data_IF_470221113423
#
_entry.id   IF_470221113423
#
_cell.length_a   1.000
_cell.length_b   1.000
_cell.length_c   1.000
_cell.angle_alpha   90.00
_cell.angle_beta   90.00
_cell.angle_gamma   90.00
#
_symmetry.space_group_name_H-M   'P 1'
#
loop_
_entity.id
_entity.type
_entity.pdbx_description
1 polymer ?
#
# COMPACT_ATOMS: atom_id res chain seq x y z
N UNK A 1 -24.09 30.32 -11.73
CA UNK A 1 -23.32 29.50 -11.59
C UNK A 1 -24.13 28.09 -11.17
N UNK A 2 -24.04 27.32 -12.22
CA UNK A 2 -24.54 26.07 -11.01
C UNK A 2 -23.64 25.39 -10.30
N UNK A 3 -24.24 24.85 -9.01
CA UNK A 3 -23.70 24.33 -7.58
C UNK A 3 -22.93 23.05 -8.41
N UNK A 4 -22.01 22.70 -7.45
CA UNK A 4 -20.98 21.77 -7.94
C UNK A 4 -21.36 20.79 -7.04
N UNK A 5 -22.30 20.81 -6.22
CA UNK A 5 -22.87 19.95 -5.14
C UNK A 5 -24.44 19.13 -5.76
N UNK A 6 -24.48 18.32 -6.43
CA UNK A 6 -25.54 17.20 -7.08
C UNK A 6 -26.09 16.70 -6.01
N UNK A 7 -27.37 15.95 -5.91
CA UNK A 7 -28.00 15.39 -5.61
C UNK A 7 -27.10 13.74 -5.13
N UNK A 8 -26.87 13.17 -4.17
CA UNK A 8 -26.79 12.26 -3.43
C UNK A 8 -26.53 11.08 -3.72
N UNK A 9 -27.41 10.88 -5.73
CA UNK A 9 -27.49 9.64 -6.05
C UNK A 9 -26.66 9.65 -6.95
N UNK A 10 -26.42 10.80 -7.71
CA UNK A 10 -25.71 11.23 -8.42
C UNK A 10 -23.81 10.66 -8.02
N UNK A 11 -23.75 10.72 -6.54
CA UNK A 11 -22.38 9.99 -6.26
C UNK A 11 -22.22 8.41 -6.27
N UNK A 12 -23.39 8.30 -5.88
CA UNK A 12 -23.50 6.67 -5.44
C UNK A 12 -23.57 6.02 -7.06
N UNK A 13 -23.77 6.52 -7.45
CA UNK A 13 -23.95 6.06 -9.22
C UNK A 13 -22.87 6.28 -9.86
N UNK A 14 -22.05 7.25 -9.80
CA UNK A 14 -20.52 7.31 -10.35
C UNK A 14 -20.10 6.37 -9.96
N UNK A 15 -19.83 6.24 -8.26
CA UNK A 15 -18.96 5.83 -7.68
C UNK A 15 -18.80 4.00 -7.91
N UNK A 16 -20.29 3.34 -7.98
CA UNK A 16 -20.86 1.97 -8.50
C UNK A 16 -20.40 2.28 -10.05
N UNK A 17 -20.20 2.95 -11.53
CA UNK A 17 -20.31 3.04 -12.57
C UNK A 17 -18.30 2.87 -12.50
N UNK A 18 -17.82 3.04 -11.67
CA UNK A 18 -16.29 3.42 -11.82
C UNK A 18 -16.10 1.82 -10.90
N UNK A 19 -16.69 1.32 -10.57
CA UNK A 19 -16.49 -0.12 -9.45
C UNK A 19 -16.55 -1.26 -10.35
N UNK A 20 -18.02 -0.89 -10.68
CA UNK A 20 -18.59 -2.09 -12.19
C UNK A 20 -17.86 -2.56 -13.25
N UNK A 21 -16.91 -0.86 -13.84
CA UNK A 21 -15.88 -0.97 -14.61
C UNK A 21 -14.88 -1.78 -14.51
N UNK A 22 -14.20 -1.42 -13.64
CA UNK A 22 -12.99 -2.42 -12.62
C UNK A 22 -13.03 -3.56 -12.81
N UNK A 23 -14.21 -4.06 -11.92
CA UNK A 23 -14.50 -4.74 -11.98
C UNK A 23 -14.88 -6.20 -13.09
N UNK A 24 -15.62 -5.57 -13.76
CA UNK A 24 -15.70 -6.55 -15.21
C UNK A 24 -14.76 -6.78 -15.72
N UNK A 25 -13.62 -5.50 -15.94
CA UNK A 25 -12.71 -6.00 -16.50
C UNK A 25 -11.44 -6.91 -15.92
N UNK A 26 -11.67 -6.78 -14.56
CA UNK A 26 -11.01 -7.64 -13.71
C UNK A 26 -11.90 -9.46 -14.01
N UNK A 27 -12.85 -9.00 -14.02
CA UNK A 27 -13.80 -10.34 -14.11
C UNK A 27 -13.06 -11.15 -15.89
N UNK A 28 -13.52 -10.66 -16.95
CA UNK A 28 -13.22 -10.26 -18.45
C UNK A 28 -11.95 -11.22 -18.22
N UNK A 29 -10.64 -10.81 -17.54
CA UNK A 29 -9.51 -11.41 -17.48
C UNK A 29 -9.72 -12.38 -16.66
N UNK A 30 -10.09 -12.88 -15.91
CA UNK A 30 -10.67 -13.96 -14.63
C UNK A 30 -11.28 -15.11 -16.12
N UNK A 31 -12.43 -14.55 -16.65
CA UNK A 31 -12.92 -15.73 -17.18
C UNK A 31 -12.10 -16.48 -18.39
N UNK A 32 -11.10 -15.14 -18.66
CA UNK A 32 -10.26 -15.89 -19.81
C UNK A 32 -9.40 -16.59 -19.21
N UNK A 33 -9.11 -16.62 -18.16
CA UNK A 33 -7.81 -17.35 -17.80
C UNK A 33 -8.22 -19.00 -16.83
N UNK A 34 -9.84 -18.73 -16.49
CA UNK A 34 -10.77 -20.11 -16.53
C UNK A 34 -10.63 -21.25 -17.01
N UNK A 35 -10.83 -21.10 -18.17
CA UNK A 35 -10.94 -21.95 -19.40
C UNK A 35 -9.23 -22.64 -19.41
N UNK A 36 -7.85 -22.01 -19.25
CA UNK A 36 -6.58 -22.53 -19.38
C UNK A 36 -6.81 -22.99 -18.16
N UNK A 37 -7.30 -22.70 -16.50
CA UNK A 37 -7.27 -23.15 -15.00
C UNK A 37 -7.35 -24.64 -15.49
N UNK A 38 -8.70 -25.23 -16.17
CA UNK A 38 -8.95 -26.48 -16.23
C UNK A 38 -8.13 -27.37 -16.68
N UNK A 39 -7.45 -27.08 -17.69
CA UNK A 39 -6.62 -27.89 -18.44
C UNK A 39 -5.13 -27.90 -17.58
N UNK A 40 -5.07 -26.67 -16.82
CA UNK A 40 -3.52 -26.70 -16.63
C UNK A 40 -4.02 -27.74 -15.18
N UNK A 41 -4.48 -27.78 -14.64
CA UNK A 41 -4.72 -28.89 -13.45
C UNK A 41 -4.95 -30.28 -13.60
N UNK A 42 -5.17 -30.25 -15.25
CA UNK A 42 -5.18 -31.61 -15.96
C UNK A 42 -3.52 -32.32 -15.81
N UNK A 43 -2.87 -31.06 -16.40
CA UNK A 43 -1.78 -31.26 -17.16
C UNK A 43 -0.78 -31.18 -15.64
N UNK A 44 -1.05 -30.76 -14.88
CA UNK A 44 0.78 -30.33 -13.92
C UNK A 44 0.69 -28.63 -14.35
N UNK A 45 0.33 -27.91 -14.96
CA UNK A 45 0.87 -26.74 -15.23
C UNK A 45 0.77 -25.52 -14.37
N UNK A 46 1.64 -25.41 -13.35
CA UNK A 46 1.68 -24.70 -11.89
C UNK A 46 1.62 -23.79 -12.17
N UNK A 47 2.62 -22.62 -13.50
CA UNK A 47 2.24 -21.49 -13.60
C UNK A 47 1.38 -20.62 -14.27
N UNK A 48 0.26 -21.30 -15.35
CA UNK A 48 -1.53 -21.18 -15.24
C UNK A 48 -1.91 -21.66 -14.22
N UNK A 49 -2.01 -22.46 -13.11
CA UNK A 49 -2.81 -21.92 -12.02
C UNK A 49 -2.09 -20.74 -11.37
N UNK A 50 -1.34 -21.11 -11.02
CA UNK A 50 -0.88 -19.60 -9.90
C UNK A 50 -1.27 -18.22 -11.02
N UNK A 51 -0.86 -17.97 -11.85
CA UNK A 51 -1.82 -17.10 -12.99
C UNK A 51 -3.53 -16.93 -12.56
N UNK A 52 -4.17 -17.95 -12.39
CA UNK A 52 -5.30 -17.92 -12.23
C UNK A 52 -5.49 -17.37 -11.03
N UNK A 53 -5.03 -17.91 -9.83
CA UNK A 53 -5.25 -17.38 -8.43
C UNK A 53 -4.67 -16.31 -8.26
N UNK A 54 -4.01 -15.81 -8.79
CA UNK A 54 -3.54 -14.05 -9.02
C UNK A 54 -4.75 -13.49 -9.67
N UNK A 55 -4.85 -13.77 -10.73
CA UNK A 55 -6.57 -13.14 -11.17
C UNK A 55 -7.59 -13.36 -10.53
N UNK A 56 -7.90 -14.25 -9.42
CA UNK A 56 -9.00 -14.36 -8.75
C UNK A 56 -8.99 -13.78 -7.67
N UNK A 57 -7.67 -13.48 -6.88
CA UNK A 57 -7.44 -12.49 -5.59
C UNK A 57 -7.52 -11.06 -6.08
N UNK A 58 -7.18 -10.79 -7.17
CA UNK A 58 -7.17 -9.27 -8.05
C UNK A 58 -8.65 -8.80 -7.90
N UNK A 59 -9.35 -9.95 -8.30
CA UNK A 59 -11.18 -9.58 -8.90
C UNK A 59 -11.83 -9.51 -7.36
N UNK A 60 -11.49 -10.67 -6.12
CA UNK A 60 -12.28 -10.74 -5.20
C UNK A 60 -11.41 -9.44 -3.94
N UNK A 61 -10.33 -9.42 -4.00
CA UNK A 61 -9.71 -7.94 -3.11
C UNK A 61 -9.93 -6.97 -3.65
N UNK A 62 -10.22 -6.54 -4.72
CA UNK A 62 -10.41 -4.74 -5.51
C UNK A 62 -12.02 -5.02 -5.10
N UNK A 63 -12.77 -6.39 -5.05
CA UNK A 63 -14.70 -5.66 -5.08
C UNK A 63 -14.95 -5.78 -3.70
N UNK A 64 -14.00 -6.61 -2.28
CA UNK A 64 -14.23 -6.13 -1.01
C UNK A 64 -13.26 -4.75 -0.92
N UNK A 65 -12.60 -4.11 -1.13
CA UNK A 65 -11.80 -3.23 -1.29
C UNK A 65 -12.97 -1.77 -1.77
N UNK A 66 -13.66 -2.12 -2.38
CA UNK A 66 -14.49 -1.05 -3.33
C UNK A 66 -15.79 -1.00 -1.95
N UNK A 67 -16.31 -2.41 -1.92
CA UNK A 67 -17.03 -2.27 -0.94
C UNK A 67 -17.05 -1.58 0.37
N UNK A 68 -15.83 -1.56 1.06
CA UNK A 68 -15.45 -1.12 2.67
C UNK A 68 -15.56 0.42 1.85
N UNK A 69 -14.87 0.79 1.04
CA UNK A 69 -14.33 2.40 0.89
C UNK A 69 -15.58 3.62 0.22
N UNK A 70 -17.10 2.79 -0.76
CA UNK A 70 -18.00 3.03 -1.05
C UNK A 70 -18.86 4.54 0.02
N UNK A 71 -18.65 4.49 1.03
CA UNK A 71 -19.59 5.23 1.95
C UNK A 71 -18.46 6.48 2.56
N UNK A 72 -17.01 5.97 2.46
CA UNK A 72 -16.49 7.29 2.58
C UNK A 72 -15.96 8.02 1.68
N UNK A 73 -15.06 7.35 0.21
CA UNK A 73 -15.16 8.00 -0.93
C UNK A 73 -16.59 8.83 -1.69
N UNK A 74 -17.63 8.78 -0.87
CA UNK A 74 -19.11 8.97 -1.47
C UNK A 74 -18.84 10.54 -0.82
N UNK A 75 -18.80 10.01 0.66
CA UNK A 75 -18.97 11.66 1.51
C UNK A 75 -17.67 12.60 1.04
N UNK A 76 -16.26 12.03 0.90
CA UNK A 76 -15.41 12.75 0.66
C UNK A 76 -15.85 13.58 -0.88
N UNK A 77 -16.25 12.71 -1.57
CA UNK A 77 -16.67 13.69 -2.99
C UNK A 77 -17.66 14.51 -2.65
N UNK A 78 -18.58 14.33 -2.05
CA UNK A 78 -20.21 15.49 -1.26
C UNK A 78 -19.45 16.56 -0.99
N UNK A 79 -18.43 16.71 0.23
CA UNK A 79 -17.94 17.19 0.95
C UNK A 79 -16.96 18.02 0.32
N UNK A 80 -16.16 17.82 -0.37
CA UNK A 80 -15.31 18.42 -1.77
C UNK A 80 -15.98 19.33 -2.26
N UNK A 81 -17.14 18.95 -2.96
CA UNK A 81 -18.05 20.00 -3.71
C UNK A 81 -18.61 20.81 -3.02
N UNK A 82 -19.38 20.13 -2.01
CA UNK A 82 -19.65 21.33 -0.74
C UNK A 82 -19.13 22.42 -0.15
N UNK A 83 -17.51 21.87 -0.08
CA UNK A 83 -16.46 23.19 -0.26
C UNK A 83 -16.58 23.72 -1.47
N UNK A 84 -16.29 23.37 -2.61
CA UNK A 84 -16.66 24.48 -3.57
C UNK A 84 -17.52 25.08 -3.80
N UNK A 85 -18.83 24.64 -3.49
CA UNK A 85 -19.88 25.16 -3.26
C UNK A 85 -19.81 26.92 -2.40
N UNK A 86 -19.04 26.62 -1.05
CA UNK A 86 -19.17 27.66 -0.12
C UNK A 86 -18.05 28.43 -0.40
N UNK A 87 -17.09 27.86 -1.52
CA UNK A 87 -15.90 28.92 -1.94
C UNK A 87 -16.58 29.86 -2.43
N UNK A 88 -16.93 29.06 -4.01
CA UNK A 88 -18.04 30.45 -4.97
C UNK A 88 -18.96 31.27 -4.10
N UNK A 89 -19.46 31.03 -2.81
CA UNK A 89 -20.47 31.62 -2.34
C UNK A 89 -19.36 32.67 -1.84
N UNK A 90 -18.79 32.39 -1.09
CA UNK A 90 -17.69 33.68 -0.26
C UNK A 90 -16.77 34.58 -1.30
N UNK A 91 -16.37 34.08 -2.42
CA UNK A 91 -15.83 35.01 -2.98
C UNK A 91 -16.39 36.16 -3.32
N UNK A 92 -15.07 36.94 -3.19
CA UNK A 92 -15.53 38.25 -3.67
C UNK A 92 -14.54 38.17 -5.11
N UNK A 93 -15.38 38.66 -6.24
CA UNK A 93 -14.87 39.13 -7.60
C UNK A 93 -14.28 40.12 -7.51
N UNK A 94 -12.82 40.02 -8.29
CA UNK A 94 -11.61 41.08 -8.39
C UNK A 94 -12.27 42.13 -9.48
N UNK A 95 -12.34 43.64 -8.87
CA UNK A 95 -12.85 44.40 -9.20
C UNK A 95 -12.41 44.96 -10.08
N UNK A 96 -11.97 46.46 -10.54
CA UNK A 96 -11.35 47.71 -11.63
C UNK A 96 -10.16 46.40 -13.11
N UNK A 97 -10.53 45.08 -13.17
CA UNK A 97 -9.58 44.56 -14.64
C UNK A 97 -9.63 45.03 -15.47
N UNK A 98 -8.87 45.66 -16.42
CA UNK A 98 -8.51 46.28 -17.32
C UNK A 98 -8.26 45.33 -18.42
N UNK A 99 -8.56 45.15 -19.58
CA UNK A 99 -7.82 44.77 -21.04
C UNK A 99 -6.53 45.97 -20.95
N UNK A 100 -5.56 44.91 -21.71
CA UNK A 100 -3.71 44.92 -21.65
C UNK A 100 -4.18 46.60 -23.13
N UNK A 101 -4.75 45.55 -23.98
CA UNK A 101 -5.10 46.60 -25.29
C UNK A 101 -5.86 47.58 -25.47
N UNK A 102 -6.95 47.61 -25.00
CA UNK A 102 -8.20 49.09 -25.13
C UNK A 102 -8.13 49.65 -23.53
N UNK A 103 -7.91 49.30 -22.50
CA UNK A 103 -8.09 49.60 -21.32
C UNK A 103 -9.13 49.60 -20.57
N UNK A 104 -10.08 49.05 -21.52
CA UNK A 104 -11.29 49.15 -20.79
C UNK A 104 -11.38 48.25 -19.59
N UNK A 105 -13.10 48.03 -18.80
CA UNK A 105 -12.97 47.57 -18.02
C UNK A 105 -13.73 46.16 -18.53
N UNK A 106 -13.23 44.89 -18.04
CA UNK A 106 -13.48 43.86 -18.03
C UNK A 106 -14.18 42.76 -17.35
N UNK A 107 -15.29 42.40 -17.72
CA UNK A 107 -16.19 41.19 -17.21
C UNK A 107 -15.96 39.96 -16.79
N UNK A 108 -16.40 39.52 -15.86
CA UNK A 108 -15.91 37.67 -15.70
C UNK A 108 -16.99 36.93 -16.63
N UNK A 109 -16.53 36.38 -17.44
CA UNK A 109 -17.14 35.83 -18.46
C UNK A 109 -17.12 33.63 -17.70
N UNK A 110 -16.06 33.25 -17.07
CA UNK A 110 -16.55 32.20 -15.76
C UNK A 110 -15.38 32.23 -14.58
N UNK A 111 -15.99 31.64 -14.07
CA UNK A 111 -15.00 31.14 -12.92
C UNK A 111 -14.79 29.39 -12.94
N UNK A 112 -13.55 29.28 -12.62
CA UNK A 112 -13.17 27.37 -12.33
C UNK A 112 -12.01 27.54 -11.28
N UNK A 113 -11.75 26.06 -10.63
CA UNK A 113 -11.08 26.01 -9.65
C UNK A 113 -10.08 25.57 -10.52
N UNK A 114 -8.94 25.88 -10.19
CA UNK A 114 -7.68 25.50 -11.03
C UNK A 114 -6.71 24.24 -9.92
N UNK A 115 -6.68 23.08 -10.64
CA UNK A 115 -6.18 21.62 -10.04
C UNK A 115 -6.27 21.60 -9.00
N UNK A 116 -5.73 20.51 -8.10
CA UNK A 116 -6.07 20.40 -6.78
C UNK A 116 -6.42 21.34 -5.94
N UNK A 117 -5.75 22.34 -6.04
CA UNK A 117 -5.22 23.31 -4.98
C UNK A 117 -6.58 23.88 -4.23
N UNK A 118 -7.34 23.81 -4.90
CA UNK A 118 -9.15 24.36 -4.39
C UNK A 118 -9.16 25.90 -4.35
N UNK A 119 -8.30 26.42 -5.75
CA UNK A 119 -7.87 27.98 -5.76
C UNK A 119 -9.08 28.13 -7.18
N UNK A 120 -9.55 29.00 -6.81
CA UNK A 120 -10.84 29.91 -7.43
C UNK A 120 -10.23 31.12 -8.36
N UNK A 121 -10.30 30.44 -9.40
CA UNK A 121 -9.75 31.77 -10.69
C UNK A 121 -10.96 31.85 -11.65
N UNK A 122 -11.47 33.64 -11.41
CA UNK A 122 -12.04 34.18 -12.73
C UNK A 122 -11.04 34.64 -13.81
N UNK A 123 -11.79 34.59 -15.11
CA UNK A 123 -11.60 34.18 -16.14
C UNK A 123 -12.40 36.00 -17.11
N UNK A 124 -11.60 36.89 -17.37
CA UNK A 124 -12.06 37.89 -17.67
C UNK A 124 -12.46 38.27 -19.01
N UNK A 125 -13.01 38.55 -19.59
CA UNK A 125 -13.25 38.60 -21.23
C UNK A 125 -13.60 39.94 -21.13
N UNK A 126 -12.74 40.83 -22.65
CA UNK A 126 -12.99 42.15 -22.75
C UNK A 126 -14.43 42.17 -23.52
N UNK A 127 -15.10 43.47 -23.44
CA UNK A 127 -16.20 43.99 -24.08
C UNK A 127 -16.00 43.62 -25.55
N UNK A 128 -14.45 44.02 -26.14
CA UNK A 128 -14.55 44.44 -27.37
C UNK A 128 -13.99 42.83 -28.13
N UNK A 129 -13.63 41.75 -26.98
CA UNK A 129 -13.32 40.59 -27.68
C UNK A 129 -11.88 40.21 -27.94
N UNK A 130 -11.30 41.63 -27.44
CA UNK A 130 -9.93 40.97 -27.19
C UNK A 130 -8.80 40.33 -26.60
N UNK A 131 -7.94 39.80 -26.93
CA UNK A 131 -7.34 38.58 -26.74
C UNK A 131 -5.50 39.10 -26.16
N UNK A 132 -4.98 38.86 -25.02
CA UNK A 132 -5.37 37.49 -24.40
C UNK A 132 -6.39 37.83 -23.40
N UNK A 133 -7.17 36.95 -22.70
CA UNK A 133 -8.29 37.15 -21.50
C UNK A 133 -7.19 36.97 -19.98
N UNK A 134 -7.84 37.61 -19.58
CA UNK A 134 -7.04 37.88 -18.16
C UNK A 134 -7.26 36.46 -17.05
N UNK A 135 -6.76 35.91 -16.57
CA UNK A 135 -7.36 34.81 -15.30
C UNK A 135 -6.94 35.22 -13.53
N UNK A 136 -7.72 35.56 -13.11
CA UNK A 136 -7.59 36.36 -11.82
C UNK A 136 -8.03 35.15 -10.60
N UNK A 137 -6.91 35.39 -9.67
CA UNK A 137 -7.63 34.58 -8.40
C UNK A 137 -8.05 36.18 -7.47
N UNK A 138 -8.99 35.69 -6.76
CA UNK A 138 -9.35 36.06 -5.78
C UNK A 138 -8.66 37.23 -4.82
N UNK A 139 -7.16 36.62 -5.01
CA UNK A 139 -6.47 37.91 -4.21
C UNK A 139 -6.03 38.60 -5.06
N UNK A 140 -6.58 39.40 -6.06
CA UNK A 140 -6.00 39.83 -6.94
C UNK A 140 -4.65 39.86 -7.58
N UNK A 141 -3.76 38.20 -7.60
CA UNK A 141 -3.08 38.17 -8.14
C UNK A 141 -3.28 37.38 -9.53
N UNK A 142 -2.51 37.61 -10.66
CA UNK A 142 -2.67 37.09 -12.23
C UNK A 142 -2.20 35.48 -12.05
N UNK A 143 -3.16 34.90 -13.06
CA UNK A 143 -3.01 33.65 -13.23
C UNK A 143 -2.55 33.16 -14.21
N UNK A 144 -1.54 32.95 -14.41
CA UNK A 144 -0.45 32.36 -15.51
C UNK A 144 -0.25 31.17 -15.76
N UNK A 145 -0.84 30.70 -17.40
CA UNK A 145 -0.50 29.03 -17.75
C UNK A 145 0.77 28.62 -17.30
N UNK A 146 1.06 28.01 -16.70
CA UNK A 146 2.75 27.46 -17.19
C UNK A 146 3.13 26.94 -18.01
N UNK A 147 4.73 27.63 -18.47
CA UNK A 147 5.08 26.82 -20.07
C UNK A 147 5.23 25.23 -20.14
N UNK A 148 4.49 25.18 -20.98
CA UNK A 148 4.34 23.73 -21.24
C UNK A 148 6.76 23.18 -21.76
N UNK A 149 6.87 22.48 -21.08
CA UNK A 149 7.67 21.75 -21.07
C UNK A 149 8.48 20.10 -21.60
N UNK A 150 9.24 20.09 -21.96
CA UNK A 150 8.83 18.32 -22.83
C UNK A 150 9.51 17.42 -21.36
N UNK A 151 8.67 16.49 -21.30
CA UNK A 151 9.08 15.53 -20.16
C UNK A 151 10.24 15.15 -20.83
N UNK A 152 11.02 14.68 -21.73
CA UNK A 152 12.25 13.94 -21.57
C UNK A 152 13.50 14.97 -21.46
N UNK A 153 13.37 16.24 -22.03
CA UNK A 153 14.70 16.82 -22.23
C UNK A 153 14.51 18.32 -21.60
N UNK A 154 12.96 18.68 -20.94
CA UNK A 154 12.87 19.75 -20.40
C UNK A 154 12.86 21.34 -21.00
N UNK A 155 13.15 20.88 -22.31
CA UNK A 155 13.19 22.14 -23.43
C UNK A 155 12.10 22.94 -23.96
N UNK A 156 11.51 23.82 -24.50
CA UNK A 156 10.42 24.44 -24.94
C UNK A 156 9.88 23.52 -25.72
N UNK A 157 8.51 23.36 -25.85
CA UNK A 157 7.44 22.61 -26.48
C UNK A 157 6.59 24.05 -27.52
N UNK A 158 6.49 23.38 -28.96
CA UNK A 158 5.22 23.94 -29.40
C UNK A 158 4.21 23.53 -29.91
N UNK A 159 3.44 23.53 -29.35
CA UNK A 159 1.74 23.32 -29.61
C UNK A 159 0.78 23.44 -30.54
N UNK A 160 0.37 22.69 -31.54
CA UNK A 160 -0.41 22.81 -32.28
C UNK A 160 -2.00 22.19 -31.86
N UNK A 161 -2.75 22.89 -31.95
CA UNK A 161 -4.06 22.15 -31.67
C UNK A 161 -5.06 21.77 -33.71
N UNK A 162 -5.78 20.84 -33.23
CA UNK A 162 -6.76 20.80 -34.15
C UNK A 162 -7.97 20.65 -33.78
N UNK A 163 -9.08 21.38 -34.41
CA UNK A 163 -10.18 20.81 -33.46
C UNK A 163 -11.28 20.19 -34.51
N UNK A 164 -11.35 18.99 -33.63
CA UNK A 164 -12.82 17.88 -34.85
C UNK A 164 -14.27 18.48 -34.39
N UNK A 165 -15.26 17.83 -34.78
CA UNK A 165 -16.94 17.64 -34.18
C UNK A 165 -16.57 17.43 -32.91
N UNK A 166 -16.13 16.14 -32.46
CA UNK A 166 -16.70 15.18 -31.18
C UNK A 166 -14.74 15.40 -30.45
N UNK A 167 -13.61 15.76 -30.78
CA UNK A 167 -12.13 15.74 -30.14
C UNK A 167 -11.39 17.60 -30.24
N UNK A 168 -10.64 17.22 -29.90
CA UNK A 168 -9.72 18.40 -29.73
C UNK A 168 -8.38 17.45 -29.94
N UNK A 169 -7.03 17.81 -30.90
CA UNK A 169 -5.99 17.02 -30.62
C UNK A 169 -5.50 18.30 -30.60
N UNK A 170 -4.38 17.89 -29.38
CA UNK A 170 -2.90 18.92 -29.51
C UNK A 170 -2.07 18.20 -29.30
N UNK A 171 -0.71 18.48 -30.79
CA UNK A 171 0.08 17.97 -30.97
C UNK A 171 1.15 18.87 -30.44
N UNK A 172 2.23 18.43 -29.33
CA UNK A 172 2.98 18.95 -28.95
C UNK A 172 4.12 18.72 -29.60
N UNK A 173 5.23 19.32 -29.99
CA UNK A 173 6.65 19.17 -30.40
C UNK A 173 7.35 20.10 -29.75
N UNK A 174 8.44 19.26 -29.21
CA UNK A 174 9.77 19.62 -28.58
C UNK A 174 10.86 20.61 -29.38
N UNK A 175 10.89 21.76 -29.39
CA UNK A 175 11.82 22.17 -30.42
C UNK A 175 13.35 21.90 -30.23
N UNK A 176 13.88 21.24 -28.80
CA UNK A 176 15.02 20.99 -28.45
C UNK A 176 15.78 19.25 -28.92
N UNK A 177 14.76 18.76 -28.97
CA UNK A 177 14.74 16.98 -29.12
C UNK A 177 14.41 16.73 -30.44
N UNK A 178 13.10 17.39 -30.79
CA UNK A 178 11.85 16.74 -31.77
C UNK A 178 10.78 16.29 -31.34
N UNK A 179 11.38 15.33 -29.91
CA UNK A 179 10.12 14.39 -29.69
C UNK A 179 8.56 15.29 -29.79
N UNK A 180 7.92 14.49 -30.22
CA UNK A 180 6.59 14.90 -30.69
C UNK A 180 5.69 13.94 -29.47
N UNK A 181 4.43 14.74 -29.05
CA UNK A 181 3.61 14.00 -28.10
C UNK A 181 2.52 14.74 -28.57
N UNK A 182 1.69 13.31 -28.84
CA UNK A 182 -0.28 13.79 -29.19
C UNK A 182 -1.20 13.81 -28.32
N UNK A 183 -2.27 14.52 -27.74
CA UNK A 183 -2.97 14.32 -26.87
C UNK A 183 -4.15 14.70 -26.87
N UNK A 184 -5.39 13.66 -26.57
CA UNK A 184 -6.67 13.90 -27.47
C UNK A 184 -7.75 14.30 -26.31
N UNK A 185 -8.12 15.05 -26.44
CA UNK A 185 -9.73 15.21 -25.80
C UNK A 185 -10.51 15.23 -26.38
N UNK A 186 -11.44 14.21 -25.99
CA UNK A 186 -12.76 13.62 -26.47
C UNK A 186 -14.03 15.19 -26.19
N UNK A 187 -14.10 15.60 -26.70
CA UNK A 187 -15.57 17.28 -26.51
C UNK A 187 -16.79 16.57 -27.09
N UNK A 188 -17.63 16.12 -25.99
CA UNK A 188 -19.17 15.91 -25.93
C UNK A 188 -19.81 15.26 -24.64
N UNK A 189 -21.33 15.26 -24.12
CA UNK A 189 -21.15 14.37 -23.02
C UNK A 189 -21.80 13.27 -23.61
N UNK A 190 -20.72 12.46 -22.95
CA UNK A 190 -20.77 11.37 -22.60
C UNK A 190 -22.29 10.57 -22.09
N UNK A 191 -22.77 9.96 -23.14
CA UNK A 191 -24.28 9.34 -22.68
C UNK A 191 -23.53 8.30 -21.52
N UNK A 192 -23.95 8.66 -20.44
CA UNK A 192 -24.27 8.01 -18.87
C UNK A 192 -25.34 7.24 -19.35
N UNK A 193 -25.00 5.93 -19.47
CA UNK A 193 -26.04 4.67 -19.41
C UNK A 193 -26.44 4.46 -17.65
N UNK A 194 -27.34 4.53 -17.85
CA UNK A 194 -28.23 4.10 -16.69
C UNK A 194 -27.50 2.47 -16.14
N UNK A 195 -27.25 2.19 -15.33
CA UNK A 195 -26.66 1.54 -13.95
C UNK A 195 -27.66 -0.09 -14.49
N UNK A 196 -27.20 -1.04 -14.81
CA UNK A 196 -28.41 -1.89 -14.46
C UNK A 196 -28.70 -3.13 -13.47
N UNK A 197 -29.62 -2.77 -12.81
CA UNK A 197 -29.33 -3.31 -11.31
C UNK A 197 -28.76 -4.96 -11.09
N UNK A 198 -28.80 -5.48 -11.99
CA UNK A 198 -28.23 -7.16 -11.81
C UNK A 198 -27.01 -6.59 -12.21
N UNK A 199 -25.93 -5.67 -12.61
CA UNK A 199 -24.49 -5.24 -12.14
C UNK A 199 -24.44 -4.72 -10.78
N UNK A 200 -24.93 -3.90 -10.55
CA UNK A 200 -25.44 -3.23 -9.36
C UNK A 200 -25.11 -4.19 -8.25
N UNK A 201 -26.01 -5.14 -7.83
CA UNK A 201 -26.08 -6.32 -7.05
C UNK A 201 -24.68 -6.95 -7.02
N UNK A 202 -24.74 -7.34 -8.73
CA UNK A 202 -23.14 -8.29 -8.84
C UNK A 202 -21.61 -7.64 -8.18
N UNK A 203 -21.70 -6.36 -8.64
CA UNK A 203 -20.02 -5.38 -8.36
C UNK A 203 -20.59 -4.91 -7.14
N UNK A 204 -21.49 -4.38 -6.76
CA UNK A 204 -21.33 -3.28 -6.02
C UNK A 204 -21.86 -3.92 -4.24
N UNK A 205 -23.29 -4.64 -4.58
CA UNK A 205 -23.44 -4.93 -2.82
C UNK A 205 -22.96 -6.72 -2.59
N UNK A 206 -22.86 -7.64 -3.56
CA UNK A 206 -22.38 -9.06 -2.99
C UNK A 206 -21.05 -8.94 -2.42
N UNK A 207 -20.50 -8.08 -2.52
CA UNK A 207 -19.14 -7.55 -1.70
C UNK A 207 -19.21 -7.25 -0.46
N UNK A 208 -20.70 -6.91 0.01
CA UNK A 208 -20.39 -6.01 1.26
C UNK A 208 -20.50 -7.31 2.29
N UNK A 209 -19.55 -6.73 3.40
CA UNK A 209 -19.42 -8.08 4.81
C UNK A 209 -18.50 -9.30 4.12
N UNK A 210 -18.09 -9.58 2.50
CA UNK A 210 -17.30 -10.35 1.96
C UNK A 210 -15.66 -10.32 2.73
N UNK A 211 -15.33 -11.36 2.97
CA UNK A 211 -14.05 -11.54 3.12
C UNK A 211 -13.33 -11.54 2.07
N UNK A 212 -11.93 -11.04 2.43
CA UNK A 212 -11.10 -10.81 1.18
C UNK A 212 -10.18 -12.25 0.66
N UNK A 213 -10.05 -12.33 -0.14
CA UNK A 213 -9.05 -13.54 -0.76
C UNK A 213 -7.97 -13.91 0.07
N UNK A 214 -7.50 -13.03 0.69
CA UNK A 214 -6.20 -12.85 1.50
C UNK A 214 -6.93 -13.28 3.08
N UNK A 215 -7.74 -12.76 3.53
CA UNK A 215 -8.18 -13.30 4.59
C UNK A 215 -9.30 -14.50 4.77
N UNK A 216 -9.32 -15.10 3.98
CA UNK A 216 -9.88 -16.21 3.53
C UNK A 216 -8.29 -17.28 3.28
N UNK A 217 -7.72 -16.77 2.78
CA UNK A 217 -6.33 -18.06 3.02
C UNK A 217 -5.76 -17.85 4.39
N UNK A 218 -5.43 -16.76 4.77
CA UNK A 218 -5.21 -16.70 6.11
C UNK A 218 -6.42 -17.76 7.40
N UNK A 219 -7.52 -17.47 7.10
CA UNK A 219 -8.30 -18.49 7.34
C UNK A 219 -8.83 -19.83 7.40
N UNK A 220 -7.87 -20.22 6.01
CA UNK A 220 -7.80 -21.68 5.79
C UNK A 220 -6.13 -21.99 6.52
N UNK A 221 -5.15 -21.29 6.77
CA UNK A 221 -3.94 -21.26 7.27
C UNK A 221 -4.72 -21.73 8.60
N UNK A 222 -4.87 -20.56 9.15
CA UNK A 222 -5.64 -21.43 10.58
C UNK A 222 -6.37 -22.25 10.74
N UNK A 223 -6.95 -22.70 10.05
CA UNK A 223 -8.10 -24.28 10.38
C UNK A 223 -6.70 -24.96 10.02
N UNK A 224 -5.93 -25.14 9.82
CA UNK A 224 -5.35 -26.54 9.03
C UNK A 224 -4.17 -26.75 10.53
N UNK A 225 -3.74 -25.19 10.96
CA UNK A 225 -2.28 -25.30 12.23
C UNK A 225 -3.42 -25.88 13.28
N UNK A 226 -4.91 -25.53 13.14
CA UNK A 226 -5.72 -25.78 14.61
C UNK A 226 -5.68 -27.15 14.53
N UNK A 227 -6.06 -27.96 13.32
CA UNK A 227 -6.57 -29.29 12.55
C UNK A 227 -5.08 -30.06 13.45
N UNK A 228 -3.71 -29.58 12.25
CA UNK A 228 -2.47 -30.30 13.38
C UNK A 228 -2.44 -30.38 14.26
N UNK A 229 -2.65 -29.50 15.16
CA UNK A 229 -2.29 -29.05 16.59
C UNK A 229 -3.47 -30.15 17.66
N UNK A 230 -4.80 -30.15 17.10
CA UNK A 230 -5.65 -30.98 17.83
C UNK A 230 -6.10 -32.44 17.53
N UNK A 231 -4.97 -33.26 16.80
CA UNK A 231 -5.18 -34.72 16.58
C UNK A 231 -4.25 -35.52 16.42
N UNK A 232 -4.39 -36.47 17.74
CA UNK A 232 -3.15 -37.74 18.06
C UNK A 232 -3.64 -38.43 17.60
N UNK A 233 -3.15 -38.48 15.88
CA UNK A 233 -3.85 -40.66 15.16
C UNK A 233 -3.64 -39.81 13.87
N UNK A 234 -3.35 -39.22 13.39
CA UNK A 234 -2.85 -39.15 11.97
C UNK A 234 -1.90 -39.37 11.68
N UNK A 235 -2.07 -40.84 10.65
CA UNK A 235 -0.76 -41.46 10.34
C UNK A 235 -0.44 -41.08 8.66
N UNK A 236 0.72 -40.49 8.80
CA UNK A 236 1.76 -40.19 7.86
C UNK A 236 1.67 -41.31 6.46
N UNK A 237 1.35 -40.38 5.02
CA UNK A 237 0.85 -41.25 3.46
C UNK A 237 0.79 -40.20 2.66
N UNK A 238 0.68 -38.99 2.67
CA UNK A 238 -0.38 -37.99 1.25
C UNK A 238 0.29 -36.74 0.90
N UNK A 239 1.03 -35.64 1.19
CA UNK A 239 1.47 -34.96 0.94
C UNK A 239 3.43 -34.62 1.05
N UNK A 240 4.01 -34.72 0.39
CA UNK A 240 5.56 -34.57 0.33
C UNK A 240 6.03 -33.45 0.67
N UNK A 241 6.91 -33.70 1.41
CA UNK A 241 7.76 -33.24 2.68
C UNK A 241 8.08 -32.13 2.32
N UNK A 242 7.45 -30.23 2.26
CA UNK A 242 8.37 -29.29 2.85
C UNK A 242 8.77 -29.15 4.20
N UNK A 243 9.63 -29.78 5.01
CA UNK A 243 9.72 -29.99 6.24
C UNK A 243 10.05 -28.75 6.83
N UNK A 244 9.14 -27.91 7.71
CA UNK A 244 9.01 -27.24 8.63
C UNK A 244 10.15 -27.32 9.83
N UNK A 245 10.83 -26.40 10.24
CA UNK A 245 11.90 -26.13 10.83
C UNK A 245 12.02 -26.12 11.74
N UNK A 246 11.30 -27.50 12.78
CA UNK A 246 11.39 -26.97 13.82
C UNK A 246 12.69 -26.37 15.04
N UNK A 247 12.16 -25.49 15.68
CA UNK A 247 13.34 -25.29 17.14
C UNK A 247 13.72 -26.49 17.95
N UNK A 248 14.45 -26.23 18.37
CA UNK A 248 15.20 -27.59 19.21
C UNK A 248 15.00 -26.92 20.79
N UNK A 249 14.62 -27.73 21.40
CA UNK A 249 14.01 -27.59 22.92
C UNK A 249 14.77 -27.75 23.67
N UNK A 250 15.39 -26.53 24.29
CA UNK A 250 16.73 -26.91 25.17
C UNK A 250 15.96 -26.29 26.88
N UNK A 251 16.50 -27.36 27.63
CA UNK A 251 16.17 -26.86 28.57
C UNK A 251 17.15 -26.37 29.49
N UNK A 252 16.84 -25.67 30.72
CA UNK A 252 17.84 -24.45 31.52
C UNK A 252 19.41 -25.04 31.47
N UNK A 253 19.21 -26.15 31.79
CA UNK A 253 20.64 -26.79 31.80
C UNK A 253 21.50 -26.91 30.98
N UNK A 254 20.84 -27.32 29.70
CA UNK A 254 21.59 -27.59 28.06
C UNK A 254 21.59 -25.97 27.67
N UNK A 255 21.09 -25.09 27.86
CA UNK A 255 21.39 -23.78 27.62
C UNK A 255 22.55 -23.49 28.25
N UNK A 256 22.80 -23.87 29.30
CA UNK A 256 23.93 -23.04 30.22
C UNK A 256 24.51 -23.51 29.64
N UNK A 257 25.48 -25.12 29.59
CA UNK A 257 26.15 -25.99 28.44
C UNK A 257 26.48 -25.62 27.08
N UNK A 258 25.65 -25.43 26.53
CA UNK A 258 25.53 -24.40 25.06
C UNK A 258 25.98 -23.23 25.33
N UNK A 259 25.68 -22.14 25.77
CA UNK A 259 26.69 -21.05 25.81
C UNK A 259 27.76 -20.88 26.95
N UNK A 260 27.91 -21.89 27.81
CA UNK A 260 29.42 -21.71 28.54
C UNK A 260 30.38 -22.24 27.24
N UNK A 261 29.83 -22.93 26.70
CA UNK A 261 30.86 -23.57 25.78
C UNK A 261 30.96 -22.60 24.42
N UNK A 262 30.25 -21.90 23.92
CA UNK A 262 30.37 -21.23 22.72
C UNK A 262 30.98 -19.76 23.25
N UNK A 263 31.06 -19.54 24.68
CA UNK A 263 31.45 -17.98 25.07
C UNK A 263 32.90 -18.39 25.27
N UNK A 264 33.28 -18.86 26.13
CA UNK A 264 34.27 -19.25 26.75
C UNK A 264 35.56 -19.26 25.55
N UNK A 265 35.34 -19.93 24.12
CA UNK A 265 36.11 -19.80 23.09
C UNK A 265 36.31 -18.54 22.83
N UNK A 266 35.57 -17.67 23.09
CA UNK A 266 35.47 -16.41 22.77
C UNK A 266 36.12 -15.54 23.76
N UNK A 267 36.65 -15.88 24.64
CA UNK A 267 37.26 -14.87 26.26
C UNK A 267 36.32 -14.41 26.75
N UNK A 268 34.90 -14.78 27.19
CA UNK A 268 34.03 -14.79 27.62
C UNK A 268 33.74 -15.83 28.52
N UNK A 269 34.19 -15.17 30.48
CA UNK A 269 34.14 -16.22 31.46
C UNK A 269 33.07 -16.16 32.58
N UNK A 270 32.74 -17.01 33.16
CA UNK A 270 32.00 -16.94 34.48
C UNK A 270 30.34 -16.46 34.02
N UNK A 271 30.11 -17.54 33.26
CA UNK A 271 28.86 -16.98 32.67
C UNK A 271 27.82 -17.42 34.29
N UNK A 272 27.02 -16.51 34.86
CA UNK A 272 26.05 -17.13 35.55
C UNK A 272 24.53 -16.58 35.25
N UNK A 273 23.28 -17.81 35.75
CA UNK A 273 22.32 -17.37 36.18
C UNK A 273 21.63 -17.01 36.81
N UNK A 274 20.45 -15.94 36.82
CA UNK A 274 19.77 -15.33 37.25
C UNK A 274 18.50 -16.36 37.68
N UNK A 275 18.11 -16.51 38.54
CA UNK A 275 16.88 -16.96 39.19
C UNK A 275 15.90 -16.75 38.02
N UNK A 276 14.96 -18.04 37.60
CA UNK A 276 13.86 -17.96 35.81
C UNK A 276 12.86 -16.99 36.40
N UNK A 277 12.65 -16.33 36.11
CA UNK A 277 10.99 -15.53 36.31
C UNK A 277 9.79 -16.57 35.45
N UNK A 278 8.92 -16.77 36.08
CA UNK A 278 8.02 -17.68 34.88
C UNK A 278 6.36 -16.63 34.99
N UNK A 279 6.27 -16.68 33.23
CA UNK A 279 5.26 -15.56 33.15
C UNK A 279 4.61 -16.20 31.93
N UNK A 280 4.36 -15.43 30.68
CA UNK A 280 3.46 -15.76 29.69
C UNK A 280 5.07 -16.73 29.23
N UNK A 281 6.11 -15.77 29.89
CA UNK A 281 7.06 -16.60 29.01
C UNK A 281 8.25 -17.00 29.88
N UNK A 282 9.14 -18.12 30.00
CA UNK A 282 10.44 -17.85 31.09
C UNK A 282 11.19 -17.05 30.63
N UNK A 283 11.45 -15.87 32.12
CA UNK A 283 12.43 -15.28 31.36
C UNK A 283 14.01 -15.22 32.32
N UNK A 284 15.32 -15.14 32.32
CA UNK A 284 16.36 -15.58 33.46
C UNK A 284 17.58 -14.58 32.60
N UNK A 285 17.74 -13.49 33.83
CA UNK A 285 18.78 -12.85 33.32
C UNK A 285 20.54 -13.86 33.31
N UNK A 286 20.94 -12.95 33.04
CA UNK A 286 22.39 -13.65 32.80
C UNK A 286 23.47 -12.40 32.88
N UNK A 287 24.74 -12.98 33.36
CA UNK A 287 26.01 -12.22 33.82
C UNK A 287 26.86 -12.99 33.13
N UNK A 288 28.15 -12.34 32.54
CA UNK A 288 29.31 -13.14 32.14
C UNK A 288 30.53 -12.05 31.94
N UNK A 289 31.83 -12.14 32.49
CA UNK A 289 32.85 -11.62 32.36
C UNK A 289 33.52 -11.81 30.92
N UNK A 290 33.86 -10.62 30.39
CA UNK A 290 34.60 -9.97 29.42
C UNK A 290 36.44 -10.18 29.82
N UNK A 291 37.25 -11.64 29.52
CA UNK A 291 38.19 -11.28 29.73
C UNK A 291 39.70 -10.47 28.90
N UNK A 292 39.03 -10.64 27.88
CA UNK A 292 39.55 -9.83 26.23
C UNK A 292 39.83 -8.49 26.24
N UNK A 293 40.96 -7.90 26.08
CA UNK A 293 41.18 -6.56 25.90
C UNK A 293 39.98 -5.79 24.75
N UNK A 294 38.98 -5.38 25.49
CA UNK A 294 38.00 -4.96 24.55
C UNK A 294 37.32 -4.06 25.07
N UNK A 295 36.83 -2.96 24.35
CA UNK A 295 35.60 -1.74 24.80
C UNK A 295 34.60 -2.30 25.54
N UNK A 296 33.89 -1.36 25.96
CA UNK A 296 32.19 -1.84 26.26
C UNK A 296 31.17 -2.44 25.46
N UNK A 297 31.45 -1.58 24.02
CA UNK A 297 30.93 -1.65 22.90
C UNK A 297 30.92 -2.50 21.71
N UNK A 298 32.35 -2.93 22.11
CA UNK A 298 32.93 -4.16 21.35
C UNK A 298 32.72 -5.40 22.27
N UNK A 299 32.58 -5.51 23.09
CA UNK A 299 32.00 -6.92 24.12
C UNK A 299 30.77 -6.94 23.82
N UNK A 300 29.89 -6.03 23.77
CA UNK A 300 28.04 -6.18 23.98
C UNK A 300 27.74 -6.51 22.41
N UNK A 301 28.65 -6.01 21.56
CA UNK A 301 28.16 -6.47 19.61
C UNK A 301 28.66 -7.91 19.62
N UNK A 302 30.27 -7.88 20.40
CA UNK A 302 30.45 -9.79 19.90
C UNK A 302 29.78 -10.97 20.82
N UNK A 303 29.21 -10.40 22.25
CA UNK A 303 28.03 -11.45 23.18
C UNK A 303 26.98 -11.52 22.58
N UNK A 304 26.59 -10.72 21.77
CA UNK A 304 25.36 -10.54 21.02
C UNK A 304 25.45 -11.47 20.29
N UNK A 305 26.20 -11.23 18.70
CA UNK A 305 26.51 -12.14 17.90
C UNK A 305 26.47 -13.55 18.29
N UNK A 306 26.83 -13.51 19.00
CA UNK A 306 27.60 -15.20 20.01
C UNK A 306 26.03 -15.86 20.58
N UNK A 307 25.45 -15.54 21.26
CA UNK A 307 24.48 -15.74 22.03
C UNK A 307 23.32 -15.53 20.90
N UNK A 308 23.11 -14.86 19.95
CA UNK A 308 21.66 -14.79 19.17
C UNK A 308 22.00 -15.92 17.86
N UNK A 309 23.68 -16.04 17.59
CA UNK A 309 23.88 -17.48 16.75
C UNK A 309 23.59 -18.23 17.11
N UNK A 310 23.78 -18.41 18.53
CA UNK A 310 24.10 -19.77 19.39
C UNK A 310 22.90 -20.65 19.18
N UNK A 311 21.63 -19.43 20.27
CA UNK A 311 20.30 -19.56 20.23
C UNK A 311 19.43 -19.91 19.01
N UNK A 312 19.69 -20.06 17.49
CA UNK A 312 19.12 -19.07 16.44
C UNK A 312 18.23 -20.15 16.28
N UNK A 313 18.65 -21.63 16.13
CA UNK A 313 17.53 -22.70 15.82
C UNK A 313 16.93 -23.40 17.39
N UNK A 314 17.15 -22.64 18.33
CA UNK A 314 16.13 -23.21 19.66
C UNK A 314 15.28 -22.27 20.12
N UNK A 315 14.42 -22.93 21.02
CA UNK A 315 13.59 -22.17 21.73
C UNK A 315 14.10 -21.01 22.74
N UNK A 316 15.13 -20.34 22.27
CA UNK A 316 15.85 -19.23 23.66
C UNK A 316 15.97 -18.48 22.58
N UNK A 317 15.54 -17.17 22.94
CA UNK A 317 16.02 -15.83 22.58
C UNK A 317 16.81 -14.69 23.39
N UNK A 318 17.66 -13.93 23.10
CA UNK A 318 18.23 -12.45 23.74
C UNK A 318 17.06 -11.42 23.71
N UNK A 319 16.99 -10.80 24.41
CA UNK A 319 16.03 -9.76 24.95
C UNK A 319 17.32 -8.85 24.63
N UNK A 320 16.37 -7.35 23.84
CA UNK A 320 16.95 -6.42 23.76
C UNK A 320 17.00 -5.67 25.30
N UNK A 321 18.54 -4.71 25.22
CA UNK A 321 19.18 -4.42 26.92
C UNK A 321 20.53 -5.38 27.30
N UNK A 322 21.31 -4.78 26.73
CA UNK A 322 22.95 -5.82 26.99
C UNK A 322 23.55 -4.67 27.65
N UNK A 323 24.20 -4.71 28.91
CA UNK A 323 24.92 -4.00 29.82
C UNK A 323 25.99 -4.08 29.72
N UNK A 324 27.21 -3.35 29.83
CA UNK A 324 28.70 -3.77 30.18
C UNK A 324 29.25 -2.24 31.08
N UNK A 325 29.54 -2.84 32.08
CA UNK A 325 30.50 -1.97 33.06
C UNK A 325 31.63 -2.79 33.74
N UNK A 326 32.77 -2.26 33.40
CA UNK A 326 33.90 -2.39 33.64
C UNK A 326 34.31 -3.79 32.99
N UNK A 327 33.74 -4.42 32.22
CA UNK A 327 33.84 -6.03 31.51
C UNK A 327 32.70 -6.88 31.82
N UNK A 328 32.04 -6.55 32.84
CA UNK A 328 31.14 -7.08 33.25
C UNK A 328 29.78 -7.04 32.38
N UNK A 329 29.27 -8.02 31.79
CA UNK A 329 28.03 -8.12 30.95
C UNK A 329 26.88 -8.33 31.81
N UNK A 330 25.80 -7.74 31.45
CA UNK A 330 24.76 -8.28 32.01
C UNK A 330 23.64 -8.03 30.61
N UNK A 331 22.61 -9.09 31.16
CA UNK A 331 21.50 -9.31 29.96
C UNK A 331 20.26 -10.22 29.84
N UNK A 332 19.44 -10.39 29.17
CA UNK A 332 18.43 -11.25 29.67
C UNK A 332 17.72 -12.39 28.39
N UNK A 333 17.38 -13.48 28.60
CA UNK A 333 17.24 -14.54 28.04
C UNK A 333 15.67 -14.71 28.13
N UNK A 334 14.83 -14.62 26.91
CA UNK A 334 13.35 -15.17 26.78
C UNK A 334 13.11 -17.47 26.20
N UNK A 335 13.00 -17.72 27.19
CA UNK A 335 12.61 -19.29 26.83
C UNK A 335 11.05 -19.06 26.23
N UNK A 336 10.84 -19.60 24.91
CA UNK A 336 9.40 -20.57 24.96
C UNK A 336 8.84 -21.57 24.92
N UNK A 337 8.20 -21.84 25.12
CA UNK A 337 7.41 -23.30 25.67
C UNK A 337 5.86 -23.75 25.34
N UNK A 338 5.38 -22.65 25.20
CA UNK A 338 3.76 -22.84 24.76
C UNK A 338 4.37 -23.42 23.01
N UNK A 339 3.08 -23.80 22.76
CA UNK A 339 2.91 -24.19 21.23
C UNK A 339 2.72 -23.16 20.42
N UNK A 340 1.96 -22.02 20.53
CA UNK A 340 1.72 -21.05 19.64
C UNK A 340 3.21 -20.17 19.29
N UNK A 341 3.88 -19.93 20.42
CA UNK A 341 4.94 -18.81 20.51
C UNK A 341 6.31 -19.79 19.94
N UNK A 342 6.26 -21.00 20.07
CA UNK A 342 6.94 -22.47 19.54
C UNK A 342 6.59 -22.28 18.14
N UNK A 343 5.34 -22.15 17.44
CA UNK A 343 5.11 -21.94 16.02
C UNK A 343 5.35 -21.22 15.03
N UNK A 344 4.92 -19.77 15.93
CA UNK A 344 5.66 -18.37 15.36
C UNK A 344 7.07 -18.63 14.94
N UNK A 345 8.06 -19.23 16.29
CA UNK A 345 9.34 -19.47 16.13
C UNK A 345 9.97 -20.34 14.83
N UNK A 346 8.61 -21.25 14.49
CA UNK A 346 9.47 -22.62 13.55
C UNK A 346 9.12 -21.67 12.22
N UNK A 347 8.18 -20.95 11.76
CA UNK A 347 7.76 -19.75 10.40
C UNK A 347 8.46 -19.28 10.35
N UNK A 348 9.33 -18.18 11.19
CA UNK A 348 10.16 -17.54 11.57
C UNK A 348 11.98 -17.84 10.93
N UNK A 349 12.14 -19.09 11.36
CA UNK A 349 13.33 -20.11 11.15
C UNK A 349 12.88 -20.58 9.29
N UNK A 350 11.93 -21.05 9.44
CA UNK A 350 11.23 -21.43 7.94
C UNK A 350 11.42 -20.93 6.87
N UNK A 351 11.49 -19.20 6.99
CA UNK A 351 10.92 -17.80 6.58
C UNK A 351 12.97 -17.48 6.48
N UNK A 352 13.40 -17.65 7.29
CA UNK A 352 15.17 -17.36 7.34
C UNK A 352 16.02 -18.50 6.23
N UNK A 353 15.41 -19.54 6.65
CA UNK A 353 16.20 -20.40 6.14
C UNK A 353 15.82 -20.64 3.93
N UNK A 354 15.29 -20.02 4.03
CA UNK A 354 14.24 -19.87 2.02
C UNK A 354 15.31 -18.52 1.86
N UNK A 355 15.72 -17.76 2.34
CA UNK A 355 16.84 -16.42 1.90
C UNK A 355 17.96 -16.63 1.85
N UNK A 356 18.28 -17.90 2.75
CA UNK A 356 20.07 -17.82 2.71
C UNK A 356 20.00 -19.53 1.46
#
# INVERSE_FOLDING_TARGET
MENHRRADEYYYDEYDRRTIADLKEKEQALIGARKLYVKAVEEDEKDLVAKYVALNRRFIDAGVEWARSREMEVKNRMAADERKDGMVKRAKVPENIRCGTCGEEMFVELSDFIDESYDLVFFFACPAHHAPRRAVYANRREYVLPESRCGHCKGRVSSKKKKSRNKIIFTDTCLACGKVDKRELVIGKRKVLPIEDAERQKYCIDFIGRRSFTEDLQALVNIKLMADAEMPGWKEGDLGEERVVRPEMLNVAALEQRLTGELEKSGFVKLQFEKPKTGRFLTMGFSVQDSGNRDADQSIKKIKQLISGSLLLTNWRLMSGLECTLGYLTGQLKGYSNGEDLNKLAQELSAKKRGL
#
